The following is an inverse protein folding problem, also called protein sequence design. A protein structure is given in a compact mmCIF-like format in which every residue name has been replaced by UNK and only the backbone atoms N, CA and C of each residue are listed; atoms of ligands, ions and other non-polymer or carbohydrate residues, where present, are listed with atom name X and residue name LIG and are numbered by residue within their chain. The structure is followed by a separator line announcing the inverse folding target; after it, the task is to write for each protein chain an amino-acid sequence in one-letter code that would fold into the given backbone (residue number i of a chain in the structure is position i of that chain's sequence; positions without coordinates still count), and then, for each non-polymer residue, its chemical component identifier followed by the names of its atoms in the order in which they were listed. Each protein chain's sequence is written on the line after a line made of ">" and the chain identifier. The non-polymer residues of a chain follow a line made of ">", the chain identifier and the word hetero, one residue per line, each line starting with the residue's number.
data_IF_018153898846
#
_entry.id   IF_018153898846
#
_cell.length_a   1.000
_cell.length_b   1.000
_cell.length_c   1.000
_cell.angle_alpha   90.00
_cell.angle_beta   90.00
_cell.angle_gamma   90.00
#
_symmetry.space_group_name_H-M   'P 1'
#
loop_
_entity.id
_entity.type
_entity.pdbx_description
1 polymer ?
#
# COMPACT_ATOMS: atom_id res chain seq x y z
N UNK A 1 -4.11 39.82 8.92
CA UNK A 1 -5.17 39.13 8.53
C UNK A 1 -4.95 38.04 7.25
N UNK A 2 -3.64 37.68 6.89
CA UNK A 2 -2.99 37.18 5.96
C UNK A 2 -2.40 35.78 6.55
N UNK A 3 -2.21 35.70 7.46
CA UNK A 3 -1.63 34.39 8.55
C UNK A 3 -2.30 33.32 8.56
N UNK A 4 -4.03 33.63 8.96
CA UNK A 4 -4.72 32.43 8.91
C UNK A 4 -5.47 31.80 8.27
N UNK A 5 -5.30 32.53 6.65
CA UNK A 5 -6.25 31.87 5.78
C UNK A 5 -4.80 31.28 5.12
N UNK A 6 -3.61 31.69 4.77
CA UNK A 6 -2.24 30.58 4.79
C UNK A 6 -2.01 29.36 5.67
N UNK A 7 -1.65 29.49 6.51
CA UNK A 7 -1.91 28.44 7.01
C UNK A 7 -3.48 27.40 7.32
N UNK A 8 -4.29 27.89 6.74
CA UNK A 8 -5.58 27.04 6.33
C UNK A 8 -5.51 26.17 5.38
N UNK A 9 -5.06 27.27 4.60
CA UNK A 9 -4.91 26.46 3.09
C UNK A 9 -3.71 25.29 2.95
N UNK A 10 -2.83 25.41 3.96
CA UNK A 10 -1.80 24.29 3.86
C UNK A 10 -2.24 23.18 4.34
N UNK A 11 -2.93 23.38 5.61
CA UNK A 11 -3.61 22.02 6.21
C UNK A 11 -4.73 21.94 5.22
N UNK A 12 -5.60 22.13 4.63
CA UNK A 12 -6.37 21.69 3.43
C UNK A 12 -4.99 20.82 2.27
N UNK A 13 -4.25 20.96 2.16
CA UNK A 13 -3.10 20.48 0.68
C UNK A 13 -2.75 19.55 1.18
N UNK A 14 -2.41 19.34 2.78
CA UNK A 14 -1.70 18.18 3.86
C UNK A 14 -3.24 17.31 3.46
N UNK A 15 -4.36 17.46 4.00
CA UNK A 15 -5.60 16.62 4.08
C UNK A 15 -5.70 16.43 2.50
N UNK A 16 -5.66 16.59 1.69
CA UNK A 16 -5.65 16.16 0.53
C UNK A 16 -4.48 15.12 0.26
N UNK A 17 -3.33 15.18 0.42
CA UNK A 17 -2.61 14.31 0.30
C UNK A 17 -2.93 12.73 1.43
N UNK A 18 -3.14 13.37 2.29
CA UNK A 18 -3.89 11.80 3.57
C UNK A 18 -4.66 11.80 2.52
N UNK A 19 -5.94 12.21 2.38
CA UNK A 19 -7.28 11.53 0.95
C UNK A 19 -6.13 10.87 -0.02
N UNK A 20 -5.73 11.60 -0.72
CA UNK A 20 -5.04 10.44 -1.67
C UNK A 20 -4.06 9.14 -1.61
N UNK A 21 -3.69 9.20 -0.48
CA UNK A 21 -2.47 7.93 0.32
C UNK A 21 -3.76 6.96 0.89
N UNK A 22 -4.70 7.50 1.25
CA UNK A 22 -6.02 6.41 2.30
C UNK A 22 -6.50 5.74 1.10
N UNK A 23 -6.90 6.63 -0.08
CA UNK A 23 -7.54 6.29 -1.64
C UNK A 23 -6.79 4.95 -1.93
N UNK A 24 -5.47 5.07 -2.31
CA UNK A 24 -4.28 4.24 -2.69
C UNK A 24 -3.89 3.01 -1.49
N UNK A 25 -3.78 3.02 -0.40
CA UNK A 25 -3.91 1.90 0.39
C UNK A 25 -5.35 1.17 0.55
N UNK A 26 -6.53 1.50 0.22
CA UNK A 26 -7.64 0.78 0.40
C UNK A 26 -7.63 -0.17 -1.59
N UNK A 27 -7.55 0.66 -1.92
CA UNK A 27 -7.46 -0.13 -3.48
C UNK A 27 -5.83 -0.88 -3.22
N UNK A 28 -4.96 -0.60 -2.79
CA UNK A 28 -3.82 -1.60 -2.56
C UNK A 28 -4.06 -2.97 -2.04
N UNK A 29 -4.91 -2.51 -0.77
CA UNK A 29 -5.43 -3.64 0.17
C UNK A 29 -6.35 -5.15 -0.72
N UNK A 30 -7.17 -4.02 -1.29
CA UNK A 30 -8.16 -4.74 -2.55
C UNK A 30 -7.77 -5.55 -3.63
N UNK A 31 -6.59 -5.30 -4.15
CA UNK A 31 -6.01 -5.49 -4.74
C UNK A 31 -4.77 -6.65 -4.71
N UNK A 32 -4.57 -6.48 -3.21
CA UNK A 32 -4.02 -8.02 -3.24
C UNK A 32 -5.00 -9.29 -2.34
N UNK A 33 -5.81 -8.55 -2.29
CA UNK A 33 -6.82 -9.79 -1.63
C UNK A 33 -7.69 -10.18 -3.13
N UNK A 34 -7.85 -9.72 -3.70
CA UNK A 34 -8.38 -9.85 -5.49
C UNK A 34 -7.27 -10.50 -5.76
N UNK A 35 -6.06 -10.34 -5.81
CA UNK A 35 -5.08 -11.74 -6.39
C UNK A 35 -5.06 -12.48 -5.61
N UNK A 36 -4.68 -12.53 -4.68
CA UNK A 36 -5.01 -14.26 -3.74
C UNK A 36 -6.00 -15.02 -3.90
N UNK A 37 -7.41 -14.34 -4.06
CA UNK A 37 -8.58 -14.81 -3.89
C UNK A 37 -8.52 -15.94 -5.58
N UNK A 38 -8.00 -15.07 -6.40
CA UNK A 38 -7.57 -15.19 -7.84
C UNK A 38 -7.13 -16.56 -8.28
N UNK A 39 -5.57 -16.22 -7.48
CA UNK A 39 -4.46 -17.18 -7.49
C UNK A 39 -5.49 -18.76 -6.88
N UNK A 40 -6.27 -18.41 -5.64
CA UNK A 40 -6.50 -19.99 -4.82
C UNK A 40 -7.71 -20.57 -5.76
N UNK A 41 -8.54 -19.89 -6.59
CA UNK A 41 -9.47 -20.48 -6.51
C UNK A 41 -9.31 -20.50 -8.29
N UNK A 42 -8.30 -20.27 -8.81
CA UNK A 42 -8.23 -20.18 -9.97
C UNK A 42 -9.21 -19.32 -11.38
N UNK A 43 -9.36 -17.96 -10.53
CA UNK A 43 -10.30 -17.02 -11.44
C UNK A 43 -9.73 -16.48 -12.07
N UNK A 44 -9.57 -16.97 -13.41
CA UNK A 44 -8.98 -16.04 -14.54
C UNK A 44 -9.72 -14.60 -14.48
N UNK A 45 -10.89 -14.24 -14.46
CA UNK A 45 -11.41 -13.38 -14.72
C UNK A 45 -11.06 -12.18 -13.59
N UNK A 46 -10.66 -12.67 -12.36
CA UNK A 46 -10.37 -11.93 -11.45
C UNK A 46 -9.02 -11.51 -11.57
N UNK A 47 -8.29 -12.11 -11.85
CA UNK A 47 -6.91 -12.32 -12.05
C UNK A 47 -6.75 -10.74 -12.99
N UNK A 48 -7.15 -10.57 -14.61
CA UNK A 48 -7.53 -9.67 -15.54
C UNK A 48 -7.82 -8.84 -14.44
N UNK A 49 -9.18 -8.57 -14.13
CA UNK A 49 -9.52 -7.32 -13.26
C UNK A 49 -8.25 -6.68 -12.06
N UNK A 50 -7.94 -7.27 -11.31
CA UNK A 50 -6.28 -7.16 -10.47
C UNK A 50 -5.42 -6.28 -11.35
N UNK A 51 -5.03 -6.92 -12.85
CA UNK A 51 -3.97 -6.64 -13.50
C UNK A 51 -4.98 -5.22 -14.12
N UNK A 52 -5.99 -4.93 -14.37
CA UNK A 52 -6.72 -4.04 -14.88
C UNK A 52 -6.87 -2.51 -13.96
N UNK A 53 -7.33 -2.67 -12.23
CA UNK A 53 -6.77 -1.91 -11.52
C UNK A 53 -5.67 -1.66 -11.25
N UNK A 54 -4.94 -2.58 -11.50
CA UNK A 54 -3.16 -1.61 -10.76
C UNK A 54 -3.19 0.02 -11.61
N UNK A 55 -3.64 -0.27 -12.79
CA UNK A 55 -3.37 1.66 -13.78
C UNK A 55 -3.74 2.58 -12.72
N UNK A 56 -4.59 2.51 -11.64
CA UNK A 56 -5.46 3.62 -11.33
C UNK A 56 -4.44 3.87 -9.95
N UNK A 57 -3.72 2.61 -9.66
CA UNK A 57 -2.45 3.26 -8.25
C UNK A 57 -1.30 3.83 -9.16
N UNK A 58 -1.19 3.51 -10.24
CA UNK A 58 0.32 4.15 -10.69
C UNK A 58 -0.42 5.62 -10.73
N UNK A 59 -1.52 6.05 -10.97
CA UNK A 59 -1.98 7.46 -11.49
C UNK A 59 -2.29 8.48 -9.76
N UNK A 60 -2.45 7.79 -9.27
CA UNK A 60 -2.55 8.08 -7.48
C UNK A 60 -1.28 8.45 -7.03
N UNK A 61 -0.31 7.42 -7.62
CA UNK A 61 0.84 7.53 -6.98
C UNK A 61 1.75 8.82 -7.51
N UNK A 62 1.75 8.70 -8.60
CA UNK A 62 1.77 10.36 -9.22
C UNK A 62 1.26 11.64 -9.23
N UNK A 63 -0.40 11.54 -8.97
CA UNK A 63 -0.89 12.39 -8.63
C UNK A 63 -0.63 12.87 -6.98
N UNK A 64 -0.03 11.85 -6.02
CA UNK A 64 0.48 12.22 -4.89
C UNK A 64 1.50 13.35 -4.79
N UNK A 65 2.67 12.47 -5.59
CA UNK A 65 3.99 13.27 -6.05
C UNK A 65 4.41 14.53 -6.17
N UNK A 66 3.17 14.83 -7.42
CA UNK A 66 3.22 16.22 -8.14
C UNK A 66 2.74 16.82 -7.15
N UNK A 67 1.86 16.60 -6.48
CA UNK A 67 0.70 17.48 -5.41
C UNK A 67 1.98 17.43 -3.86
N UNK A 68 2.45 17.14 -3.78
CA UNK A 68 4.01 17.15 -2.62
C UNK A 68 4.78 17.92 -3.29
N UNK A 69 5.09 17.90 -4.35
CA UNK A 69 6.31 18.04 -5.12
C UNK A 69 5.63 20.06 -5.15
N UNK A 70 4.51 20.39 -5.76
CA UNK A 70 3.66 21.53 -5.94
C UNK A 70 3.85 22.30 -4.53
N UNK A 71 3.31 21.48 -3.56
CA UNK A 71 2.99 22.21 -1.89
C UNK A 71 4.69 22.70 -1.50
N UNK A 72 5.86 21.95 -2.02
CA UNK A 72 7.52 22.18 -1.24
C UNK A 72 7.75 23.48 -2.10
N UNK A 73 7.43 23.74 -3.80
CA UNK A 73 8.05 24.49 -4.33
C UNK A 73 7.17 25.89 -4.22
N UNK A 74 6.03 25.61 -3.73
CA UNK A 74 5.31 26.79 -3.53
C UNK A 74 5.49 27.94 -2.11
N UNK A 75 5.63 26.82 -0.75
CA UNK A 75 5.72 26.83 0.57
C UNK A 75 7.18 27.36 1.25
N UNK A 76 7.99 26.19 0.68
CA UNK A 76 9.52 25.82 1.03
C UNK A 76 9.18 25.66 2.52
N UNK A 77 8.29 24.30 3.06
CA UNK A 77 8.17 24.03 4.15
C UNK A 77 9.61 23.69 5.43
N UNK A 78 9.30 24.03 6.13
CA UNK A 78 10.54 23.89 7.00
C UNK A 78 10.05 22.45 8.44
N UNK A 79 11.54 21.64 8.69
CA UNK A 79 11.80 20.52 9.77
C UNK A 79 10.22 20.33 9.59
N UNK A 80 8.83 19.64 10.47
CA UNK A 80 8.52 18.67 10.63
C UNK A 80 7.41 18.76 9.39
N UNK A 81 7.00 19.58 8.68
CA UNK A 81 6.06 19.81 7.17
C UNK A 81 7.22 19.05 6.52
N UNK A 82 7.88 19.51 6.10
CA UNK A 82 8.79 19.15 4.91
C UNK A 82 9.12 17.87 5.22
N UNK A 83 9.22 16.90 6.73
CA UNK A 83 9.63 15.74 6.63
C UNK A 83 8.12 14.81 6.31
N UNK A 84 6.49 15.54 6.76
CA UNK A 84 5.91 14.86 6.37
C UNK A 84 5.51 14.33 4.61
N UNK A 85 5.73 15.98 4.00
CA UNK A 85 5.65 15.80 2.19
C UNK A 85 6.82 14.72 1.91
N UNK A 86 7.61 14.57 2.75
CA UNK A 86 8.61 13.43 2.35
C UNK A 86 8.41 12.24 2.32
N UNK A 87 7.72 12.17 3.44
CA UNK A 87 7.04 10.58 4.00
C UNK A 87 5.87 10.37 2.83
N UNK A 88 4.83 11.17 2.81
CA UNK A 88 3.88 10.97 2.03
C UNK A 88 4.42 10.79 0.95
N UNK A 89 5.70 10.87 -0.48
CA UNK A 89 6.06 10.66 -1.59
C UNK A 89 6.35 9.07 -1.03
N UNK A 90 7.02 9.10 0.30
CA UNK A 90 7.94 7.75 -0.15
C UNK A 90 6.73 6.59 0.45
N UNK A 91 5.43 6.97 0.72
CA UNK A 91 4.69 6.03 1.43
C UNK A 91 3.89 5.65 0.33
N UNK A 92 3.63 6.58 -0.93
CA UNK A 92 2.81 6.50 -2.74
C UNK A 92 3.79 5.55 -2.78
N UNK A 93 5.02 5.72 -3.03
CA UNK A 93 5.77 4.04 -3.90
C UNK A 93 5.99 3.11 -2.91
N UNK A 94 5.61 3.27 -1.74
CA UNK A 94 5.48 1.70 -1.33
C UNK A 94 4.02 1.12 -1.94
N UNK A 95 3.25 2.27 -1.53
CA UNK A 95 2.16 1.44 -2.28
C UNK A 95 1.65 1.44 -3.52
N UNK A 96 2.28 2.01 -4.40
CA UNK A 96 2.34 1.43 -5.92
C UNK A 96 3.13 0.22 -5.78
N UNK A 97 4.07 -0.45 -5.20
CA UNK A 97 4.85 -1.56 -5.03
C UNK A 97 4.02 -2.03 -4.63
N UNK A 98 3.06 -2.28 -3.96
CA UNK A 98 2.04 -3.50 -3.25
C UNK A 98 1.25 -3.83 -4.05
N UNK A 99 0.55 -2.56 -5.00
CA UNK A 99 -0.33 -2.79 -6.20
C UNK A 99 0.56 -3.73 -7.35
N UNK A 100 1.48 -3.68 -7.58
CA UNK A 100 2.48 -4.14 -8.64
C UNK A 100 2.54 -5.77 -8.50
N UNK A 101 3.05 -5.98 -6.80
CA UNK A 101 3.00 -7.25 -6.18
C UNK A 101 1.67 -7.97 -5.98
N UNK A 102 1.05 -7.51 -6.62
CA UNK A 102 -0.52 -8.25 -6.12
C UNK A 102 -0.47 -8.61 -7.87
N UNK A 103 -0.05 -7.55 -8.63
CA UNK A 103 -0.43 -8.22 -10.37
C UNK A 103 0.43 -8.95 -10.56
N UNK A 104 1.46 -8.57 -9.86
CA UNK A 104 2.53 -10.30 -10.48
C UNK A 104 1.46 -11.60 -10.15
N UNK A 105 0.95 -11.70 -8.46
CA UNK A 105 0.30 -12.38 -8.41
C UNK A 105 -0.74 -12.80 -9.05
N UNK A 106 -1.60 -11.79 -9.39
CA UNK A 106 -2.14 -12.33 -10.31
C UNK A 106 -2.17 -12.71 -11.74
N UNK A 107 -1.23 -12.15 -12.48
CA UNK A 107 -0.70 -12.79 -13.89
C UNK A 107 -0.38 -14.24 -13.30
N UNK A 108 0.82 -14.47 -12.28
CA UNK A 108 1.13 -16.01 -12.17
C UNK A 108 -0.44 -16.83 -12.23
N UNK A 109 -1.76 -16.82 -11.67
CA UNK A 109 -2.55 -17.12 -11.89
C UNK A 109 -2.90 -17.78 -13.51
N UNK A 110 -3.16 -16.99 -14.07
CA UNK A 110 -3.41 -16.74 -15.30
C UNK A 110 -2.43 -17.89 -16.33
N UNK A 111 -1.59 -18.05 -15.58
CA UNK A 111 -0.16 -19.36 -15.66
C UNK A 111 -0.56 -20.38 -15.44
N UNK A 112 -0.55 -20.33 -14.38
CA UNK A 112 -0.83 -21.74 -13.29
C UNK A 112 -2.15 -22.34 -13.40
N UNK A 113 -3.08 -21.46 -13.95
CA UNK A 113 -4.70 -22.67 -14.48
C UNK A 113 -4.33 -24.00 -15.23
N UNK A 114 -3.88 -23.83 -16.26
CA UNK A 114 -3.38 -24.66 -17.15
C UNK A 114 -2.26 -26.08 -16.74
N UNK A 115 -1.98 -25.71 -15.48
CA UNK A 115 -0.78 -26.43 -15.05
C UNK A 115 -1.70 -27.53 -14.32
N UNK A 116 -0.68 -28.85 -13.49
CA UNK A 116 -1.53 -29.61 -12.65
C UNK A 116 -1.89 -29.12 -11.72
N UNK A 117 -2.78 -29.18 -10.46
CA UNK A 117 -2.67 -28.59 -9.17
C UNK A 117 -0.87 -29.25 -8.39
N UNK A 118 -0.77 -28.19 -8.48
CA UNK A 118 0.49 -27.79 -7.25
C UNK A 118 -0.46 -27.77 -6.16
N UNK A 119 0.56 -28.60 -5.34
CA UNK A 119 -0.72 -28.88 -3.54
C UNK A 119 -0.33 -27.28 -3.15
N UNK A 120 -1.65 -26.89 -2.81
CA UNK A 120 -2.42 -26.03 -1.97
C UNK A 120 -1.01 -25.06 -0.85
N UNK A 121 -0.78 -24.26 -1.13
CA UNK A 121 -0.24 -23.11 -0.22
C UNK A 121 -1.60 -22.91 0.80
N UNK A 122 -1.95 -23.58 1.57
CA UNK A 122 -2.86 -23.67 2.69
C UNK A 122 -2.75 -21.77 3.62
N UNK A 123 -1.28 -21.75 3.82
CA UNK A 123 -0.81 -20.63 4.80
C UNK A 123 -0.82 -19.00 3.93
N UNK A 124 -1.37 -19.17 2.52
CA UNK A 124 -0.53 -18.04 1.99
C UNK A 124 -1.89 -16.91 1.46
N UNK A 125 -3.20 -17.39 2.14
CA UNK A 125 -4.20 -16.60 2.55
C UNK A 125 -4.51 -15.90 4.44
N UNK A 126 -3.60 -16.44 5.15
CA UNK A 126 -3.62 -16.00 6.22
C UNK A 126 -2.42 -14.86 5.97
N UNK A 127 -1.03 -15.42 5.50
CA UNK A 127 -0.11 -14.29 5.14
C UNK A 127 -0.75 -12.80 3.96
N UNK A 128 -1.82 -13.15 3.79
CA UNK A 128 -2.21 -11.86 2.80
C UNK A 128 -3.09 -11.25 3.76
N UNK A 129 -3.98 -12.18 4.74
CA UNK A 129 -4.99 -11.59 5.73
C UNK A 129 -3.71 -10.15 6.30
N UNK A 130 -3.10 -11.04 6.52
CA UNK A 130 -1.73 -10.15 7.91
C UNK A 130 -1.24 -9.05 7.01
N UNK A 131 -0.59 -9.30 5.84
CA UNK A 131 -0.06 -8.00 5.04
C UNK A 131 -1.20 -6.76 4.79
N UNK A 132 -2.52 -7.61 4.69
CA UNK A 132 -3.67 -6.45 4.84
C UNK A 132 -3.53 -5.64 6.12
N UNK A 133 -3.95 -6.09 7.05
CA UNK A 133 -3.48 -5.48 8.44
C UNK A 133 -2.44 -4.61 8.69
N UNK A 134 -1.52 -4.76 8.02
CA UNK A 134 0.09 -4.28 8.76
C UNK A 134 -0.56 -2.74 7.67
N UNK A 135 -0.96 -3.05 6.05
CA UNK A 135 -0.99 -1.38 5.41
C UNK A 135 -1.75 -0.65 5.90
N UNK A 136 -3.04 -0.73 6.78
CA UNK A 136 -4.47 0.00 7.26
C UNK A 136 -3.44 -0.05 8.42
N UNK A 137 -2.91 -0.56 9.29
CA UNK A 137 -2.23 0.05 10.64
C UNK A 137 -1.32 0.73 10.74
N UNK A 138 -0.22 1.07 9.46
CA UNK A 138 0.06 1.66 9.27
C UNK A 138 0.28 2.95 8.51
N UNK A 139 -0.73 3.32 7.65
CA UNK A 139 -1.41 4.17 6.85
C UNK A 139 -2.23 4.96 8.27
N UNK A 140 -2.46 3.91 9.34
CA UNK A 140 -3.54 4.95 10.50
C UNK A 140 -2.34 5.70 11.46
N UNK A 141 -1.05 5.21 11.39
CA UNK A 141 -0.14 5.53 12.50
C UNK A 141 0.10 6.46 11.86
N UNK A 142 0.61 6.50 10.48
CA UNK A 142 1.11 7.80 9.90
C UNK A 142 0.14 9.36 9.52
N UNK A 143 -1.19 8.88 9.68
CA UNK A 143 -2.18 10.04 9.77
C UNK A 143 -2.59 10.69 10.89
N UNK A 144 -2.52 9.66 11.76
CA UNK A 144 -2.33 9.95 13.67
C UNK A 144 -0.96 10.36 13.85
N UNK A 145 -0.07 10.11 13.24
CA UNK A 145 1.54 10.73 14.30
C UNK A 145 1.50 10.05 15.04
N UNK A 146 1.20 8.57 15.07
CA UNK A 146 1.26 7.58 16.21
C UNK A 146 2.75 6.76 15.73
N UNK A 147 3.65 6.94 16.48
CA UNK A 147 4.81 6.49 16.34
C UNK A 147 5.11 5.15 17.17
N UNK A 148 4.24 5.23 18.34
CA UNK A 148 4.02 3.80 19.05
C UNK A 148 3.50 2.61 18.26
N UNK A 149 2.34 2.89 17.37
CA UNK A 149 1.89 2.01 16.67
C UNK A 149 2.67 1.97 15.43
N UNK A 150 3.01 2.64 14.87
CA UNK A 150 4.13 2.15 13.74
C UNK A 150 5.41 1.26 14.31
N UNK A 151 5.98 1.65 15.63
CA UNK A 151 6.86 0.47 15.98
C UNK A 151 6.33 -0.82 16.39
N UNK A 152 4.87 -0.30 16.49
CA UNK A 152 3.78 -2.34 16.90
C UNK A 152 3.97 -2.95 15.77
N UNK A 153 3.61 -2.13 14.14
CA UNK A 153 3.63 -2.50 13.04
C UNK A 153 4.58 -2.96 12.22
N UNK A 154 5.92 -2.53 12.98
CA UNK A 154 7.24 -3.10 12.47
C UNK A 154 7.86 -4.13 13.45
N UNK A 155 7.25 -4.29 14.35
CA UNK A 155 7.42 -5.94 15.11
C UNK A 155 7.08 -7.30 14.79
N UNK A 156 5.37 -6.93 14.51
CA UNK A 156 4.95 -7.91 13.63
C UNK A 156 5.15 -8.05 12.26
N UNK A 157 5.64 -7.29 11.47
CA UNK A 157 6.29 -7.23 10.09
C UNK A 157 7.60 -8.10 10.72
N UNK A 158 8.58 -8.04 11.46
CA UNK A 158 9.51 -8.57 11.75
C UNK A 158 9.39 -10.23 11.95
N UNK A 159 7.97 -10.39 12.98
CA UNK A 159 7.93 -11.75 13.23
C UNK A 159 7.29 -12.38 11.91
N UNK A 160 6.27 -12.38 11.23
CA UNK A 160 5.61 -12.43 10.27
C UNK A 160 6.58 -12.92 8.63
N UNK A 161 8.05 -12.21 8.87
CA UNK A 161 9.20 -12.60 7.88
C UNK A 161 9.82 -13.54 8.69
N UNK A 162 10.02 -13.35 9.59
CA UNK A 162 10.61 -14.70 10.79
C UNK A 162 9.62 -16.03 10.28
N UNK A 163 8.08 -16.15 10.36
CA UNK A 163 8.07 -17.09 10.53
C UNK A 163 8.06 -17.61 8.83
N UNK A 164 8.09 -16.75 7.77
CA UNK A 164 7.57 -17.24 6.35
C UNK A 164 9.10 -18.26 5.96
N UNK A 165 10.55 -17.28 6.59
CA UNK A 165 11.39 -18.22 6.86
C UNK A 165 11.33 -19.80 7.19
N UNK A 166 11.10 -19.83 8.62
CA UNK A 166 10.70 -20.82 9.29
C UNK A 166 9.95 -22.13 8.39
N UNK A 167 9.13 -21.31 8.01
CA UNK A 167 8.23 -22.11 7.03
C UNK A 167 8.55 -23.14 5.92
N UNK A 168 9.41 -22.08 5.24
CA UNK A 168 9.91 -22.56 4.19
C UNK A 168 11.21 -23.64 3.82
N UNK A 169 11.88 -23.19 5.16
CA UNK A 169 12.96 -24.27 5.59
C UNK A 169 12.56 -25.58 5.98
N UNK A 170 11.35 -25.80 6.49
CA UNK A 170 10.79 -27.02 6.50
C UNK A 170 9.87 -27.49 5.51
N UNK A 171 9.85 -27.00 4.78
CA UNK A 171 9.15 -27.65 3.51
C UNK A 171 9.38 -28.42 2.17
#
# INVERSE_FOLDING_TARGET
>A
MTDIHTIKSYDDELDQLRAILSEMAGLAEMQLANAVTALMARDIKLAEKVIASDKKIDFLEQRAEEKAIEVIARRAPLADDLRELVATIKISNALERIGDYSKNIAKRTTVLVNTLPIRQISVLPEMAQEAQRMITDVLDAFIQRDSTRAVNVWARMSALICFMIACSANC
#
